data_IF_726481058604
#
_entry.id   IF_726481058604
#
_cell.length_a   1.000
_cell.length_b   1.000
_cell.length_c   1.000
_cell.angle_alpha   90.00
_cell.angle_beta   90.00
_cell.angle_gamma   90.00
#
_symmetry.space_group_name_H-M   'P 1'
#
loop_
_entity.id
_entity.type
_entity.pdbx_description
1 polymer ?
#
# COMPACT_ATOMS: atom_id res chain seq x y z
N UNK A 1 -6.06 2.98 -13.35
CA UNK A 1 -7.25 2.60 -12.98
C UNK A 1 -7.24 2.91 -11.82
N UNK A 2 -8.09 2.34 -10.71
CA UNK A 2 -8.31 2.27 -9.20
C UNK A 2 -7.83 0.76 -8.96
N UNK A 3 -7.05 0.92 -8.05
CA UNK A 3 -6.42 -0.54 -7.97
C UNK A 3 -7.52 -1.07 -7.06
N UNK A 4 -7.85 -2.14 -6.47
CA UNK A 4 -9.08 -2.55 -6.52
C UNK A 4 -8.67 -4.08 -5.64
N UNK A 5 -8.83 -4.35 -4.30
CA UNK A 5 -8.24 -5.28 -3.11
C UNK A 5 -9.67 -6.50 -3.20
N UNK A 6 -9.54 -7.64 -3.84
CA UNK A 6 -10.78 -8.75 -3.22
C UNK A 6 -10.47 -9.08 -1.80
N UNK A 7 -11.32 -8.69 -0.81
CA UNK A 7 -10.44 -9.31 0.11
C UNK A 7 -11.35 -10.56 0.83
N UNK A 8 -12.31 -11.12 0.08
CA UNK A 8 -13.05 -12.33 -0.11
C UNK A 8 -14.52 -12.17 -0.02
N UNK A 9 -14.66 -11.22 1.24
CA UNK A 9 -16.16 -11.10 1.41
C UNK A 9 -16.24 -9.42 1.25
N UNK A 10 -15.13 -9.16 1.02
CA UNK A 10 -15.20 -7.38 0.74
C UNK A 10 -14.01 -7.35 -0.03
N UNK A 11 -14.80 -5.76 -1.36
CA UNK A 11 -13.89 -4.91 -1.31
C UNK A 11 -13.34 -4.07 -0.93
N UNK A 12 -11.78 -3.93 -1.14
CA UNK A 12 -11.13 -2.68 -0.63
C UNK A 12 -10.60 -1.92 -2.09
N UNK A 13 -10.75 -0.42 -2.06
CA UNK A 13 -10.39 0.48 -2.82
C UNK A 13 -9.61 1.51 -2.23
N UNK A 14 -8.68 2.03 -3.39
CA UNK A 14 -8.33 3.21 -3.24
C UNK A 14 -8.99 4.77 -4.08
N UNK A 15 -9.54 5.17 -2.90
CA UNK A 15 -10.14 6.58 -3.58
C UNK A 15 -9.03 7.79 -3.38
N UNK A 16 -8.55 7.96 -4.81
CA UNK A 16 -7.73 8.65 -5.02
C UNK A 16 -7.86 10.60 -4.61
N UNK A 17 -8.90 11.03 -5.83
CA UNK A 17 -9.42 12.29 -4.91
C UNK A 17 -9.49 12.81 -3.43
N UNK A 18 -10.39 11.79 -2.61
CA UNK A 18 -10.75 12.06 -1.64
C UNK A 18 -9.21 11.28 0.03
N UNK A 19 -8.06 10.82 -0.81
CA UNK A 19 -7.28 10.39 -0.13
C UNK A 19 -7.70 9.60 0.60
N UNK A 20 -8.45 9.09 0.58
CA UNK A 20 -9.21 7.54 1.52
C UNK A 20 -9.04 6.30 0.57
N UNK A 21 -9.23 5.08 1.92
CA UNK A 21 -9.12 3.68 1.46
C UNK A 21 -10.60 3.88 1.69
N UNK A 22 -11.55 2.50 0.80
CA UNK A 22 -12.84 3.02 0.82
C UNK A 22 -12.74 1.22 1.06
N UNK A 23 -13.86 0.73 1.51
CA UNK A 23 -14.54 -1.05 1.12
C UNK A 23 -16.13 -0.50 0.61
N UNK A 24 -16.22 -2.28 0.19
CA UNK A 24 -17.77 -2.54 -0.35
C UNK A 24 -17.53 -3.64 0.24
N UNK A 25 -19.06 -4.07 0.78
CA UNK A 25 -19.67 -5.17 0.86
C UNK A 25 -20.96 -5.99 0.15
N UNK A 26 -21.09 -4.98 -0.95
CA UNK A 26 -21.76 -5.84 -2.18
C UNK A 26 -21.30 -5.41 -3.21
N UNK A 27 -19.64 -6.08 -3.48
CA UNK A 27 -19.30 -5.97 -4.85
C UNK A 27 -19.62 -4.68 -5.82
N UNK A 28 -19.18 -3.57 -5.07
CA UNK A 28 -19.11 -2.30 -5.20
C UNK A 28 -20.04 -1.44 -5.87
N UNK A 29 -20.99 -1.91 -5.31
CA UNK A 29 -22.38 -0.94 -5.69
C UNK A 29 -22.39 0.43 -4.92
N UNK A 30 -22.22 0.13 -3.72
CA UNK A 30 -21.64 1.08 -2.64
C UNK A 30 -20.68 0.96 -1.93
N UNK A 31 -19.53 2.04 -1.22
CA UNK A 31 -18.41 2.18 -0.47
C UNK A 31 -18.16 3.47 0.36
N UNK A 32 -17.74 2.69 1.66
CA UNK A 32 -17.57 2.95 2.98
C UNK A 32 -16.71 3.11 3.34
N UNK A 33 -16.21 4.52 3.75
CA UNK A 33 -14.61 5.03 4.14
C UNK A 33 -14.06 4.24 5.62
N UNK A 34 -13.38 3.37 4.93
CA UNK A 34 -12.54 2.76 6.18
C UNK A 34 -11.56 3.25 6.73
N UNK A 35 -10.72 3.65 6.10
CA UNK A 35 -9.99 4.51 6.45
C UNK A 35 -9.50 5.77 6.23
N UNK A 36 -9.23 7.44 6.78
CA UNK A 36 -8.81 8.66 6.23
C UNK A 36 -8.11 9.38 7.57
N UNK A 37 -7.00 9.53 6.78
CA UNK A 37 -6.30 10.07 8.28
C UNK A 37 -4.53 10.53 7.22
N UNK A 38 -4.34 11.48 7.68
CA UNK A 38 -2.81 12.39 7.10
C UNK A 38 -1.73 11.87 7.76
N UNK A 39 -1.65 11.38 8.97
CA UNK A 39 -0.40 10.45 9.64
C UNK A 39 0.08 9.70 8.06
N UNK A 40 -0.45 8.91 7.25
CA UNK A 40 0.40 8.53 6.14
C UNK A 40 0.35 9.27 5.30
N UNK A 41 0.02 10.18 5.11
CA UNK A 41 0.07 11.18 3.99
C UNK A 41 -0.97 10.76 2.80
N UNK A 42 -0.09 11.09 1.80
CA UNK A 42 -1.07 10.78 0.08
C UNK A 42 -0.68 9.31 -0.20
N UNK A 43 -1.94 8.35 -0.19
CA UNK A 43 -1.89 7.27 -1.01
C UNK A 43 -1.61 7.29 -2.20
N UNK A 44 -0.73 6.31 -2.96
CA UNK A 44 -0.38 6.67 -4.31
C UNK A 44 -0.79 4.79 -5.09
N UNK A 45 -0.44 3.59 -4.09
CA UNK A 45 -0.64 2.57 -4.38
C UNK A 45 -0.70 1.78 -3.39
N UNK A 46 -1.81 0.67 -3.79
CA UNK A 46 -2.37 -0.28 -2.71
C UNK A 46 -2.07 -1.89 -2.99
N UNK A 47 -1.02 -2.77 -2.22
CA UNK A 47 -1.14 -4.32 -2.99
C UNK A 47 -1.47 -5.16 -1.55
N UNK A 48 -1.50 -6.36 -2.02
CA UNK A 48 -1.84 -7.76 -1.11
C UNK A 48 -0.14 -8.01 -1.41
N UNK A 49 0.13 -8.18 0.08
CA UNK A 49 1.40 -9.19 0.33
C UNK A 49 1.37 -10.38 1.24
N UNK A 50 0.87 -11.43 0.91
CA UNK A 50 0.61 -12.84 1.67
C UNK A 50 -0.76 -12.08 2.75
N UNK A 51 -0.80 -12.29 3.53
CA UNK A 51 -1.98 -11.67 4.37
C UNK A 51 -1.85 -9.93 5.12
N UNK A 52 -1.28 -9.00 4.16
CA UNK A 52 -1.06 -7.77 4.77
C UNK A 52 -1.52 -7.33 3.74
N UNK A 53 -1.55 -5.97 3.74
CA UNK A 53 -2.07 -4.97 2.60
C UNK A 53 -1.08 -3.93 2.74
N UNK A 54 -0.03 -3.84 1.92
CA UNK A 54 1.18 -2.86 1.31
C UNK A 54 0.70 -1.41 0.76
N UNK A 55 0.96 -0.22 1.83
CA UNK A 55 0.71 1.39 1.00
C UNK A 55 1.43 1.58 0.57
N UNK A 56 1.60 2.09 -0.46
CA UNK A 56 2.87 2.70 -1.05
C UNK A 56 2.45 4.68 -0.62
N UNK A 57 2.64 5.49 -0.14
CA UNK A 57 2.64 7.04 0.46
C UNK A 57 3.44 7.59 0.31
N UNK A 58 3.15 9.16 0.26
CA UNK A 58 4.31 10.25 0.27
C UNK A 58 4.48 10.72 1.19
N UNK A 59 4.51 9.92 2.50
CA UNK A 59 5.26 9.47 3.76
C UNK A 59 6.37 8.44 3.91
N UNK A 60 5.95 7.12 3.11
CA UNK A 60 6.96 6.28 2.95
C UNK A 60 5.74 5.02 2.83
N UNK A 61 6.43 3.54 3.04
CA UNK A 61 5.56 2.37 2.61
C UNK A 61 4.57 2.22 4.40
N UNK A 62 3.60 1.83 4.43
CA UNK A 62 2.49 1.65 5.14
C UNK A 62 2.21 0.26 5.18
N UNK A 63 1.63 -0.90 5.89
CA UNK A 63 1.36 -1.96 5.87
C UNK A 63 -0.10 -1.89 6.93
N UNK A 64 -0.80 -2.70 6.22
CA UNK A 64 -2.26 -3.23 7.29
C UNK A 64 -1.94 -4.46 7.33
N UNK A 65 -2.18 -5.08 8.86
CA UNK A 65 -2.10 -6.35 8.75
C UNK A 65 -3.85 -6.98 9.14
N UNK A 66 -5.07 -6.13 9.04
CA UNK A 66 -6.19 -6.22 9.54
C UNK A 66 -7.13 -5.60 8.71
N UNK A 67 -6.71 -5.98 6.97
CA UNK A 67 -7.55 -5.41 6.02
C UNK A 67 -7.78 -4.06 5.83
N UNK A 68 -6.90 -2.91 5.97
CA UNK A 68 -7.15 -1.65 5.76
C UNK A 68 -7.87 -0.90 7.07
N UNK A 69 -7.69 -1.29 8.10
CA UNK A 69 -8.08 -0.50 9.39
C UNK A 69 -7.54 0.33 10.14
N UNK A 70 -6.23 -0.54 10.05
CA UNK A 70 -5.53 0.23 10.55
C UNK A 70 -3.88 0.41 10.25
N UNK A 71 -3.08 1.01 9.75
CA UNK A 71 -2.22 1.45 8.89
C UNK A 71 -0.58 1.37 9.72
N UNK A 72 -0.01 0.70 10.01
CA UNK A 72 1.58 1.10 11.00
C UNK A 72 2.59 1.22 9.47
N UNK A 73 3.68 2.06 10.16
CA UNK A 73 4.70 2.14 9.01
C UNK A 73 5.34 1.11 8.97
N UNK A 74 6.01 0.91 7.84
CA UNK A 74 6.74 0.02 7.13
C UNK A 74 8.12 0.49 7.05
N UNK A 75 8.38 1.57 6.29
CA UNK A 75 9.64 1.97 6.01
C UNK A 75 9.25 3.51 5.40
N UNK A 76 9.97 4.89 5.99
CA UNK A 76 9.93 5.81 5.99
C UNK A 76 10.88 6.57 4.56
N UNK A 77 9.90 7.32 3.85
CA UNK A 77 10.70 8.10 2.52
C UNK A 77 11.94 8.93 3.10
N UNK A 78 12.57 8.87 4.19
CA UNK A 78 13.69 9.46 4.62
C UNK A 78 14.72 8.38 4.44
N UNK A 79 14.77 6.88 4.33
CA UNK A 79 15.74 6.01 4.07
C UNK A 79 16.53 6.17 2.88
N UNK A 80 17.63 5.24 2.50
CA UNK A 80 18.82 5.36 1.69
C UNK A 80 18.08 5.06 1.02
N UNK A 81 16.78 5.04 0.45
CA UNK A 81 16.31 4.05 -0.99
C UNK A 81 15.01 5.28 -1.30
N UNK A 82 14.97 6.63 -0.70
CA UNK A 82 14.23 7.64 -1.27
C UNK A 82 12.79 7.60 -1.71
N UNK A 83 11.71 8.25 -2.31
CA UNK A 83 10.59 7.75 -2.20
C UNK A 83 10.00 6.71 -2.96
N UNK A 84 9.13 6.07 -2.64
CA UNK A 84 8.45 5.01 -3.20
C UNK A 84 7.28 5.89 -4.06
N UNK A 85 7.38 5.30 -5.19
CA UNK A 85 6.85 5.44 -6.30
C UNK A 85 5.24 4.24 -6.75
N UNK A 86 5.69 2.80 -6.90
CA UNK A 86 5.31 1.97 -7.31
C UNK A 86 5.43 0.91 -6.74
N UNK A 87 4.66 -0.09 -6.11
CA UNK A 87 5.30 -1.43 -5.69
C UNK A 87 4.67 -2.47 -6.59
N UNK A 88 5.60 -3.70 -6.73
CA UNK A 88 5.25 -4.98 -7.24
C UNK A 88 5.71 -5.67 -6.33
N UNK A 89 4.96 -7.20 -6.72
CA UNK A 89 5.65 -8.24 -5.96
C UNK A 89 5.38 -9.70 -6.92
N UNK A 90 6.58 -10.48 -6.76
CA UNK A 90 6.80 -11.63 -7.73
C UNK A 90 6.96 -12.76 -6.87
N UNK A 91 6.28 -13.75 -6.36
CA UNK A 91 7.21 -14.55 -6.21
C UNK A 91 7.27 -14.99 -4.39
N UNK A 92 7.20 -13.80 -3.75
CA UNK A 92 7.08 -13.36 -2.90
C UNK A 92 8.03 -12.55 -2.01
N UNK A 93 8.99 -11.49 -3.29
CA UNK A 93 10.15 -10.52 -3.38
C UNK A 93 9.11 -8.89 -4.05
N UNK A 94 9.39 -8.25 -3.19
CA UNK A 94 8.62 -7.18 -3.21
C UNK A 94 9.37 -6.11 -4.41
N UNK A 95 9.25 -5.64 -5.16
CA UNK A 95 9.82 -4.97 -5.70
C UNK A 95 9.27 -3.34 -5.86
N UNK A 96 10.38 -2.05 -5.64
CA UNK A 96 9.78 -1.09 -5.75
C UNK A 96 10.68 0.10 -6.44
N UNK A 97 9.66 0.69 -7.65
CA UNK A 97 10.55 1.96 -8.10
C UNK A 97 10.23 3.08 -6.92
N UNK A 98 11.93 3.36 -6.58
CA UNK A 98 11.82 4.73 -5.98
C UNK A 98 12.40 6.04 -6.74
N UNK A 99 12.14 7.35 -5.97
CA UNK A 99 13.31 7.91 -6.79
C UNK A 99 14.81 8.29 -7.12
N UNK A 100 15.51 7.05 -6.36
CA UNK A 100 16.91 6.40 -6.46
C UNK A 100 17.08 5.78 -7.34
N UNK A 101 16.66 4.90 -7.92
CA UNK A 101 16.18 3.57 -8.54
C UNK A 101 15.24 2.45 -8.21
N UNK A 102 15.68 1.32 -8.58
CA UNK A 102 14.77 0.34 -8.63
C UNK A 102 15.38 -0.62 -7.05
N UNK A 103 14.86 -1.04 -6.21
CA UNK A 103 15.12 -1.96 -5.38
C UNK A 103 14.20 -3.02 -5.03
N UNK A 104 14.48 -4.05 -4.81
CA UNK A 104 14.10 -5.17 -4.16
C UNK A 104 13.78 -5.54 -2.56
N UNK A 105 13.34 -6.24 -2.31
CA UNK A 105 13.09 -6.57 -0.52
C UNK A 105 12.27 -8.10 -0.67
N UNK A 106 13.45 -9.21 0.02
CA UNK A 106 12.83 -10.32 0.36
C UNK A 106 12.03 -10.40 1.90
N UNK A 107 12.38 -9.44 2.40
CA UNK A 107 11.50 -9.13 3.78
C UNK A 107 10.15 -8.56 4.10
N UNK A 108 9.21 -8.89 3.10
CA UNK A 108 7.73 -7.79 2.95
C UNK A 108 8.00 -6.13 2.97
N UNK A 109 9.38 -6.11 2.29
CA UNK A 109 9.47 -4.27 2.31
C UNK A 109 10.05 -3.71 3.59
N UNK A 110 10.59 -4.61 5.02
CA UNK A 110 11.44 -4.10 6.00
C UNK A 110 12.83 -4.04 5.68
N UNK A 111 13.61 -4.27 4.71
CA UNK A 111 14.97 -3.66 3.93
C UNK A 111 14.58 -3.91 2.83
N UNK A 112 15.25 -3.12 1.66
CA UNK A 112 15.21 -2.94 0.41
C UNK A 112 17.24 -2.79 -0.21
N UNK A 113 17.01 -3.53 -1.23
CA UNK A 113 18.41 -4.31 -1.63
C UNK A 113 18.35 -3.39 -3.17
N UNK A 114 18.94 -2.76 -3.52
CA UNK A 114 18.96 -1.65 -5.12
C UNK A 114 19.32 -3.02 -5.93
N UNK A 115 18.58 -2.92 -7.30
CA UNK A 115 18.89 -3.85 -8.32
C UNK A 115 19.79 -3.54 -8.98
#
# INVERSE_FOLDING_TARGET
MPQMINLGSELLRFNQPKNTIECSKNGGRSWVTRYSSDQCGIFRDLMVFGNEIIACTSKGLYYSGNQGRSWVIRCTNGSSYGEFLNLQEDSGTLYANTSKGLYYSRNGGRGWVRR
#
